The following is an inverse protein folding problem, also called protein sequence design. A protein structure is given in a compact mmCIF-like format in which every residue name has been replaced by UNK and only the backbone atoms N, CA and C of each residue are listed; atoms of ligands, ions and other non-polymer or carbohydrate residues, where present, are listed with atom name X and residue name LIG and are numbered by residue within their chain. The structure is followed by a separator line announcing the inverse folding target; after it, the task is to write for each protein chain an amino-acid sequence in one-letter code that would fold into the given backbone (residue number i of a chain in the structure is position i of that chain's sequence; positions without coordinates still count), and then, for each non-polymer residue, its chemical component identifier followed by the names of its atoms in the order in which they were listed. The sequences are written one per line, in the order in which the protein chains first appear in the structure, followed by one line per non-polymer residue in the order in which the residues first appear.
data_IF_804885503979
#
_entry.id   IF_804885503979
#
_cell.length_a   1.000
_cell.length_b   1.000
_cell.length_c   1.000
_cell.angle_alpha   90.00
_cell.angle_beta   90.00
_cell.angle_gamma   90.00
#
_symmetry.space_group_name_H-M   'P 1'
#
loop_
_entity.id
_entity.type
_entity.pdbx_description
1 polymer ?
#
# COMPACT_ATOMS: atom_id res chain seq x y z
N UNK A 1 11.84 -60.00 0.00
CA UNK A 1 12.71 -60.50 0.74
C UNK A 1 11.61 -61.75 1.20
N UNK A 2 12.08 -62.85 1.11
CA UNK A 2 11.70 -64.16 1.90
C UNK A 2 11.70 -64.40 3.18
N UNK A 3 10.98 -64.65 3.69
CA UNK A 3 10.68 -64.62 6.12
C UNK A 3 11.73 -65.77 5.59
N UNK A 4 12.75 -65.74 6.37
CA UNK A 4 13.31 -66.94 6.97
C UNK A 4 13.19 -67.48 8.72
N UNK A 5 12.63 -68.20 8.89
CA UNK A 5 12.34 -68.92 10.05
C UNK A 5 13.81 -69.36 10.74
N UNK A 6 14.15 -68.71 11.80
CA UNK A 6 15.31 -69.21 12.52
C UNK A 6 14.61 -70.06 13.69
N UNK A 7 15.04 -71.41 13.50
CA UNK A 7 14.84 -72.78 14.79
C UNK A 7 15.96 -72.29 15.05
N UNK A 8 16.22 -72.47 16.52
CA UNK A 8 17.59 -72.71 17.72
C UNK A 8 16.97 -74.15 18.54
N UNK A 9 17.41 -74.91 18.66
CA UNK A 9 17.45 -75.73 19.59
C UNK A 9 17.32 -75.28 21.13
N UNK A 10 16.07 -75.50 22.27
CA UNK A 10 16.12 -75.63 23.48
C UNK A 10 16.63 -76.85 24.25
N UNK A 11 18.10 -76.27 25.28
CA UNK A 11 18.89 -77.29 25.73
C UNK A 11 17.51 -78.53 26.46
N UNK A 12 17.58 -79.57 25.35
CA UNK A 12 16.84 -80.95 26.02
C UNK A 12 16.51 -81.65 24.71
N UNK A 13 15.91 -80.97 23.75
CA UNK A 13 15.48 -81.48 22.53
C UNK A 13 16.28 -82.43 21.84
N UNK A 14 16.00 -83.79 21.28
CA UNK A 14 16.74 -84.55 20.58
C UNK A 14 16.32 -84.61 19.31
N UNK A 15 16.36 -83.58 18.71
CA UNK A 15 15.43 -83.42 17.25
C UNK A 15 16.88 -82.86 16.10
N UNK A 16 17.51 -83.92 16.16
CA UNK A 16 19.35 -83.98 15.30
C UNK A 16 18.96 -84.20 13.63
N UNK A 17 17.83 -83.72 13.13
CA UNK A 17 17.04 -83.85 12.08
C UNK A 17 16.61 -82.30 11.44
N UNK A 18 16.34 -81.26 12.25
CA UNK A 18 15.57 -80.37 11.89
C UNK A 18 15.82 -78.81 13.07
N UNK A 19 17.27 -79.03 13.21
CA UNK A 19 17.65 -77.82 14.07
C UNK A 19 19.25 -77.51 13.18
N UNK A 20 19.92 -75.93 13.06
CA UNK A 20 20.49 -75.74 12.10
C UNK A 20 21.44 -75.28 13.65
N UNK A 21 22.74 -75.77 12.79
CA UNK A 21 24.09 -74.90 13.56
C UNK A 21 24.07 -73.43 13.80
N UNK A 22 24.47 -73.13 14.81
CA UNK A 22 24.77 -71.54 15.49
C UNK A 22 25.67 -71.00 14.31
N UNK A 23 26.44 -71.85 14.01
CA UNK A 23 27.16 -70.99 12.61
C UNK A 23 26.13 -70.90 11.43
N UNK A 24 25.18 -71.51 11.24
CA UNK A 24 24.89 -71.81 10.26
C UNK A 24 23.46 -70.46 10.13
N UNK A 25 22.93 -70.35 11.36
CA UNK A 25 22.33 -69.15 11.83
C UNK A 25 22.73 -67.96 12.00
N UNK A 26 23.95 -67.86 12.03
CA UNK A 26 24.67 -66.19 12.13
C UNK A 26 24.84 -66.13 10.68
N UNK A 27 25.44 -66.93 9.71
CA UNK A 27 25.12 -66.69 8.15
C UNK A 27 24.23 -66.68 7.70
N UNK A 28 23.27 -67.31 8.04
CA UNK A 28 22.11 -66.54 7.53
C UNK A 28 21.55 -65.02 7.69
N UNK A 29 21.93 -64.95 9.17
CA UNK A 29 21.98 -63.36 9.70
C UNK A 29 22.26 -62.13 8.70
N UNK A 30 23.96 -62.46 8.70
CA UNK A 30 24.86 -62.32 7.98
C UNK A 30 24.06 -62.10 6.64
N UNK A 31 23.80 -63.14 5.43
CA UNK A 31 23.54 -63.15 4.75
C UNK A 31 21.73 -62.20 4.80
N UNK A 32 20.86 -62.04 5.49
CA UNK A 32 20.07 -61.17 5.97
C UNK A 32 20.12 -59.98 5.84
N UNK A 33 21.10 -59.33 6.56
CA UNK A 33 22.06 -57.86 6.55
C UNK A 33 22.72 -57.62 5.32
N UNK A 34 23.41 -58.45 4.53
CA UNK A 34 23.44 -58.01 3.21
C UNK A 34 22.26 -58.05 1.98
N UNK A 35 21.29 -58.60 2.02
CA UNK A 35 19.93 -58.59 1.46
C UNK A 35 19.51 -57.09 1.23
N UNK A 36 19.34 -56.88 2.94
CA UNK A 36 18.93 -55.83 3.29
C UNK A 36 19.80 -54.68 2.68
N UNK A 37 20.92 -54.06 2.65
CA UNK A 37 22.01 -53.66 2.59
C UNK A 37 22.02 -53.24 1.16
N UNK A 38 21.75 -53.84 0.29
CA UNK A 38 21.58 -53.92 -1.26
C UNK A 38 21.04 -53.09 -1.71
N UNK A 39 19.33 -53.89 -1.35
CA UNK A 39 17.98 -53.48 -0.96
C UNK A 39 17.86 -52.25 -1.16
N UNK A 40 18.18 -51.30 -0.11
CA UNK A 40 17.91 -49.98 0.20
C UNK A 40 19.35 -49.15 0.01
N UNK A 41 20.32 -49.47 -0.40
CA UNK A 41 21.40 -49.23 -1.53
C UNK A 41 21.10 -48.79 -2.80
N UNK A 42 20.13 -49.73 -3.11
CA UNK A 42 19.46 -49.37 -4.41
C UNK A 42 18.19 -48.60 -4.43
N UNK A 43 17.48 -48.34 -3.66
CA UNK A 43 16.33 -47.68 -3.70
C UNK A 43 16.10 -46.40 -4.70
N UNK A 44 17.06 -45.32 -4.39
CA UNK A 44 17.76 -44.09 -4.98
C UNK A 44 17.97 -43.97 -6.47
N UNK A 45 18.70 -45.00 -6.89
CA UNK A 45 19.01 -45.29 -8.12
C UNK A 45 17.96 -45.89 -8.90
N UNK A 46 16.79 -46.82 -7.94
CA UNK A 46 15.46 -47.24 -9.12
C UNK A 46 14.74 -45.81 -9.66
N UNK A 47 14.84 -44.98 -8.96
CA UNK A 47 14.00 -43.55 -9.24
C UNK A 47 14.86 -42.42 -10.09
N UNK A 48 14.44 -42.28 -10.82
CA UNK A 48 15.15 -41.18 -11.78
C UNK A 48 14.94 -39.97 -11.45
N UNK A 49 13.97 -39.28 -10.88
CA UNK A 49 13.99 -38.23 -10.34
C UNK A 49 14.78 -37.84 -8.95
N UNK A 50 15.06 -39.01 -8.17
CA UNK A 50 15.51 -39.09 -7.23
C UNK A 50 17.04 -39.44 -6.91
N UNK A 51 17.34 -39.84 -8.26
CA UNK A 51 18.96 -39.86 -8.75
C UNK A 51 19.29 -38.50 -9.23
N UNK A 52 18.29 -37.68 -10.30
CA UNK A 52 18.61 -36.32 -10.75
C UNK A 52 18.67 -35.35 -9.68
N UNK A 53 17.79 -35.42 -8.33
CA UNK A 53 17.90 -34.24 -7.24
C UNK A 53 19.35 -34.49 -6.51
N UNK A 54 19.33 -35.73 -6.67
CA UNK A 54 20.85 -35.98 -5.24
C UNK A 54 22.45 -35.68 -6.29
N UNK A 55 21.76 -35.88 -7.50
CA UNK A 55 22.54 -35.93 -7.99
C UNK A 55 23.24 -33.93 -8.43
N UNK A 56 22.35 -32.98 -7.83
CA UNK A 56 22.52 -31.95 -7.75
C UNK A 56 23.40 -31.24 -6.89
N UNK A 57 24.31 -30.32 -6.82
CA UNK A 57 25.24 -29.17 -6.37
C UNK A 57 24.37 -28.62 -5.64
N UNK A 58 23.95 -28.21 -4.25
CA UNK A 58 22.79 -27.57 -3.14
C UNK A 58 24.49 -26.55 -3.31
N UNK A 59 23.85 -25.54 -2.99
CA UNK A 59 24.57 -24.13 -2.45
C UNK A 59 23.48 -23.22 -2.03
N UNK A 60 24.20 -22.29 -1.37
CA UNK A 60 23.17 -20.90 -0.72
C UNK A 60 22.87 -19.91 -2.15
N UNK A 61 21.63 -19.81 -1.50
CA UNK A 61 20.93 -18.70 -2.72
C UNK A 61 20.66 -19.22 -3.94
N UNK A 62 20.22 -20.13 -4.14
CA UNK A 62 20.04 -21.18 -5.11
C UNK A 62 18.21 -21.78 -5.39
N UNK A 63 17.74 -21.30 -6.39
CA UNK A 63 16.21 -22.21 -6.71
C UNK A 63 16.96 -23.62 -7.45
N UNK A 64 16.18 -24.42 -7.10
CA UNK A 64 16.04 -25.86 -7.86
C UNK A 64 14.66 -26.02 -8.66
N UNK A 65 15.16 -26.20 -10.00
CA UNK A 65 13.90 -26.37 -11.26
C UNK A 65 14.18 -27.13 -11.74
N UNK A 66 13.17 -28.22 -12.15
CA UNK A 66 13.02 -28.74 -13.22
C UNK A 66 13.53 -28.07 -14.94
N UNK A 67 14.11 -28.75 -15.59
CA UNK A 67 14.25 -28.65 -16.73
C UNK A 67 13.59 -29.14 -17.80
N UNK A 68 13.12 -31.08 -17.41
CA UNK A 68 12.48 -31.58 -18.55
C UNK A 68 12.05 -32.89 -17.10
N UNK A 69 11.33 -33.92 -17.82
CA UNK A 69 11.49 -35.36 -16.94
C UNK A 69 12.61 -35.49 -16.42
N UNK A 70 12.70 -35.91 -15.18
CA UNK A 70 13.86 -36.06 -14.19
C UNK A 70 15.10 -35.44 -14.86
N UNK A 71 15.02 -34.30 -14.74
CA UNK A 71 16.42 -33.53 -14.80
C UNK A 71 16.18 -32.10 -13.99
N UNK A 72 16.82 -31.79 -13.38
CA UNK A 72 17.22 -30.72 -12.56
C UNK A 72 18.25 -29.41 -12.49
N UNK A 73 18.38 -28.17 -12.60
CA UNK A 73 19.31 -27.69 -12.41
C UNK A 73 19.13 -26.63 -11.24
N UNK A 74 20.19 -25.77 -10.85
CA UNK A 74 19.86 -24.69 -10.36
C UNK A 74 19.64 -23.46 -10.87
N UNK A 75 19.40 -22.12 -10.28
CA UNK A 75 19.49 -20.80 -11.06
C UNK A 75 20.07 -20.25 -9.40
N UNK A 76 20.26 -18.71 -9.79
CA UNK A 76 20.42 -18.03 -8.69
C UNK A 76 19.46 -16.97 -8.14
N UNK A 77 18.84 -16.88 -6.77
CA UNK A 77 18.41 -15.69 -6.33
C UNK A 77 18.75 -14.77 -5.83
N UNK A 78 18.81 -13.39 -6.02
CA UNK A 78 19.25 -12.36 -5.74
C UNK A 78 18.77 -12.14 -4.08
N UNK A 79 19.19 -11.61 -3.00
CA UNK A 79 18.68 -11.12 -1.88
C UNK A 79 17.47 -10.47 -1.97
N UNK A 80 17.27 -9.61 -2.92
CA UNK A 80 15.99 -8.85 -3.12
C UNK A 80 14.90 -9.62 -3.40
N UNK A 81 15.15 -10.84 -4.55
CA UNK A 81 13.89 -11.53 -4.78
C UNK A 81 13.30 -12.59 -3.56
N UNK A 82 14.32 -12.75 -2.64
CA UNK A 82 14.55 -13.81 -1.93
C UNK A 82 13.55 -12.90 -0.19
N UNK A 83 13.96 -11.61 -0.56
CA UNK A 83 12.79 -10.52 0.10
C UNK A 83 11.40 -10.67 -0.16
N UNK A 84 11.43 -10.86 -1.25
CA UNK A 84 9.61 -10.70 -2.01
C UNK A 84 9.54 -11.97 -1.80
N UNK A 85 9.68 -13.11 -2.24
CA UNK A 85 9.33 -14.39 -1.40
C UNK A 85 9.10 -14.78 -0.31
N UNK A 86 9.45 -13.56 0.95
CA UNK A 86 9.17 -14.05 1.97
C UNK A 86 8.33 -13.30 2.27
N UNK A 87 7.55 -12.00 1.96
CA UNK A 87 6.19 -11.41 2.13
C UNK A 87 5.57 -12.37 2.20
N UNK A 88 4.45 -11.81 3.72
CA UNK A 88 3.46 -12.99 4.07
C UNK A 88 2.58 -12.38 3.25
N UNK A 89 2.38 -11.13 2.79
CA UNK A 89 0.99 -10.44 1.86
C UNK A 89 1.35 -9.69 0.90
N UNK A 90 0.36 -9.14 0.38
CA UNK A 90 0.20 -7.79 -0.94
C UNK A 90 1.22 -6.67 -0.91
N UNK A 91 0.79 -6.13 0.17
CA UNK A 91 1.24 -4.98 0.74
C UNK A 91 2.92 -4.81 1.15
N UNK A 92 3.35 -5.80 1.61
CA UNK A 92 4.89 -5.97 2.12
C UNK A 92 5.17 -5.95 0.43
N UNK A 93 5.46 -7.21 -0.40
CA UNK A 93 5.29 -7.20 -1.83
C UNK A 93 5.59 -6.47 -2.22
N UNK A 94 4.50 -5.23 -2.41
CA UNK A 94 4.62 -3.95 -3.42
C UNK A 94 5.45 -3.07 -2.60
N UNK A 95 5.65 -3.00 -1.29
CA UNK A 95 6.60 -2.28 -0.54
C UNK A 95 8.09 -2.93 -1.18
N UNK A 96 8.19 -3.93 -0.68
CA UNK A 96 9.80 -4.39 -1.43
C UNK A 96 10.18 -4.00 -2.65
N UNK A 97 8.91 -4.10 -4.01
CA UNK A 97 9.26 -3.74 -4.97
C UNK A 97 9.52 -2.52 -5.08
N UNK A 98 8.79 -1.24 -4.16
CA UNK A 98 8.78 -0.27 -4.56
C UNK A 98 7.27 0.37 -5.07
N UNK A 99 6.40 -0.55 -5.66
CA UNK A 99 5.42 -0.65 -6.07
C UNK A 99 4.51 0.04 -5.23
N UNK A 100 4.05 1.66 -5.57
CA UNK A 100 3.12 2.23 -4.43
C UNK A 100 1.51 1.52 -5.57
N UNK A 101 0.47 1.62 -4.77
CA UNK A 101 -0.48 1.20 -5.97
C UNK A 101 -1.43 2.25 -5.23
N UNK A 102 -0.82 3.71 -6.12
CA UNK A 102 -1.20 4.98 -6.37
C UNK A 102 -2.48 4.53 -7.44
N UNK A 103 -2.78 3.91 -7.86
CA UNK A 103 -3.70 3.57 -8.81
C UNK A 103 -5.21 4.37 -8.57
N UNK A 104 -5.72 4.47 -10.07
CA UNK A 104 -6.68 5.30 -9.80
C UNK A 104 -8.23 4.39 -9.70
N UNK A 105 -8.94 4.79 -9.66
CA UNK A 105 -10.47 4.02 -9.78
C UNK A 105 -11.19 4.27 -11.13
N UNK A 106 -11.50 2.90 -11.55
CA UNK A 106 -12.19 2.81 -12.98
C UNK A 106 -13.51 3.01 -12.92
N UNK A 107 -14.28 2.16 -12.00
CA UNK A 107 -15.65 1.86 -12.13
C UNK A 107 -16.65 3.03 -11.25
N UNK A 108 -16.33 4.28 -11.11
CA UNK A 108 -17.01 5.92 -10.68
C UNK A 108 -17.12 5.54 -9.43
N UNK A 109 -16.40 4.36 -8.13
CA UNK A 109 -16.73 4.85 -7.62
C UNK A 109 -15.72 6.13 -6.55
N UNK A 110 -15.81 6.47 -5.37
CA UNK A 110 -14.81 7.49 -4.98
C UNK A 110 -13.21 6.67 -4.64
N UNK A 111 -12.45 7.38 -4.95
CA UNK A 111 -11.18 7.03 -4.88
C UNK A 111 -10.64 6.82 -3.56
N UNK A 112 -10.23 6.02 -2.89
CA UNK A 112 -9.88 5.50 -1.46
C UNK A 112 -8.73 6.33 -0.88
N UNK A 113 -8.44 6.92 0.48
CA UNK A 113 -7.82 7.72 0.75
C UNK A 113 -6.02 6.97 0.12
N UNK A 114 -5.29 7.91 -0.46
CA UNK A 114 -3.72 7.97 -0.59
C UNK A 114 -3.52 7.79 -2.15
N UNK A 115 -5.15 7.32 -3.38
CA UNK A 115 -5.36 7.16 -4.60
C UNK A 115 -5.01 8.05 -5.20
N UNK A 116 -4.67 8.21 -6.41
CA UNK A 116 -4.99 9.05 -7.50
C UNK A 116 -6.73 8.84 -7.34
N UNK A 117 -6.56 10.31 -7.25
CA UNK A 117 -8.40 10.84 -7.67
C UNK A 117 -8.76 11.06 -6.40
N UNK A 118 -8.48 11.11 -5.18
CA UNK A 118 -8.88 10.75 -4.07
C UNK A 118 -9.18 11.94 -3.49
N UNK A 119 -10.70 12.96 -3.44
CA UNK A 119 -11.55 13.82 -2.94
C UNK A 119 -11.69 13.99 -1.70
N UNK A 120 -11.06 15.09 -1.62
CA UNK A 120 -11.19 16.02 0.13
C UNK A 120 -12.02 17.36 -0.16
N UNK A 121 -13.16 17.38 0.55
CA UNK A 121 -13.74 18.92 0.62
C UNK A 121 -13.89 19.46 2.37
N UNK A 122 -14.05 20.50 2.18
CA UNK A 122 -14.63 21.71 3.09
C UNK A 122 -14.93 22.88 3.18
N UNK A 123 -16.23 22.65 3.37
CA UNK A 123 -17.00 23.79 3.37
C UNK A 123 -17.58 24.38 5.10
N UNK A 124 -18.14 25.67 4.39
CA UNK A 124 -18.81 26.83 5.96
C UNK A 124 -20.13 27.57 4.98
N UNK A 125 -21.04 27.71 5.67
CA UNK A 125 -21.74 28.84 5.67
C UNK A 125 -22.06 30.00 6.38
N UNK A 126 -22.13 30.75 6.33
CA UNK A 126 -22.62 31.81 7.14
C UNK A 126 -21.97 32.77 7.94
N UNK A 127 -20.28 32.33 7.47
CA UNK A 127 -19.15 33.07 8.51
C UNK A 127 -19.82 34.42 8.14
N UNK A 128 -19.46 35.41 9.69
CA UNK A 128 -19.35 36.60 9.43
C UNK A 128 -18.03 37.19 9.11
N UNK A 129 -18.04 38.06 8.41
CA UNK A 129 -16.64 39.32 8.52
C UNK A 129 -16.90 40.55 8.91
N UNK A 130 -15.54 40.86 9.12
CA UNK A 130 -15.06 42.12 9.97
C UNK A 130 -14.74 42.88 8.73
N UNK A 131 -15.37 44.44 8.82
CA UNK A 131 -14.23 45.10 8.08
C UNK A 131 -13.44 45.78 8.49
N UNK A 132 -12.09 45.91 8.15
CA UNK A 132 -11.31 45.11 6.81
C UNK A 132 -10.51 44.36 7.00
N UNK A 133 -10.74 43.04 8.09
CA UNK A 133 -10.26 41.68 8.70
C UNK A 133 -9.70 40.57 8.01
N UNK A 134 -9.09 40.06 7.52
CA UNK A 134 -9.00 38.68 6.69
C UNK A 134 -10.01 37.47 7.90
N UNK A 135 -10.34 36.56 7.36
CA UNK A 135 -11.09 35.95 7.89
C UNK A 135 -11.47 34.70 7.59
N UNK A 136 -10.60 33.22 8.33
CA UNK A 136 -10.51 32.05 7.65
C UNK A 136 -12.21 31.82 7.66
N UNK A 137 -12.74 31.42 6.59
CA UNK A 137 -14.11 30.58 5.99
C UNK A 137 -14.22 29.69 6.40
N UNK A 138 -13.25 28.76 5.86
CA UNK A 138 -12.91 27.11 5.95
C UNK A 138 -11.60 26.73 5.86
N UNK A 139 -10.98 25.28 6.47
CA UNK A 139 -9.75 25.06 6.29
C UNK A 139 -9.66 23.24 5.96
N UNK A 140 -8.88 22.83 5.64
CA UNK A 140 -8.54 21.53 4.63
C UNK A 140 -6.94 20.95 4.72
N UNK A 141 -7.10 20.12 5.70
CA UNK A 141 -6.01 18.84 5.83
C UNK A 141 -5.98 18.36 4.97
N UNK A 142 -4.37 18.43 4.42
CA UNK A 142 -3.83 17.57 3.47
C UNK A 142 -2.64 16.92 3.35
N UNK A 143 -2.90 15.47 3.08
CA UNK A 143 -1.43 14.97 3.05
C UNK A 143 -0.39 15.15 2.52
N UNK A 144 0.57 14.69 2.38
CA UNK A 144 2.05 14.74 1.33
C UNK A 144 1.59 14.20 0.64
N UNK A 145 1.73 14.80 -0.63
CA UNK A 145 1.50 14.48 -2.64
C UNK A 145 0.83 15.78 -3.57
N UNK A 146 0.53 15.33 -4.46
CA UNK A 146 0.43 16.21 -5.00
C UNK A 146 -1.10 16.11 -5.26
N UNK A 147 -1.80 17.69 -5.24
CA UNK A 147 -3.03 18.04 -4.90
C UNK A 147 -3.51 18.85 -6.07
N UNK A 148 -4.46 19.02 -6.51
CA UNK A 148 -5.27 20.11 -7.26
C UNK A 148 -6.14 20.26 -6.24
N UNK A 149 -6.10 21.84 -5.78
CA UNK A 149 -6.90 22.48 -5.15
C UNK A 149 -7.79 23.89 -5.47
N UNK A 150 -8.91 23.49 -5.49
CA UNK A 150 -10.23 24.62 -6.20
C UNK A 150 -10.86 24.80 -4.75
N UNK A 151 -11.42 26.35 -4.99
CA UNK A 151 -12.35 26.51 -3.67
C UNK A 151 -13.08 27.96 -4.41
N UNK A 152 -14.11 28.41 -3.56
CA UNK A 152 -15.22 28.99 -4.53
C UNK A 152 -15.89 29.90 -3.00
N UNK A 153 -15.36 31.43 -3.22
CA UNK A 153 -16.17 32.00 -1.91
C UNK A 153 -17.22 32.80 -2.87
N UNK A 154 -18.52 32.89 -1.65
CA UNK A 154 -19.57 33.62 -1.99
C UNK A 154 -19.90 34.58 -1.22
N UNK A 155 -19.55 36.05 -1.14
CA UNK A 155 -19.70 37.04 -0.40
C UNK A 155 -21.34 37.49 -0.33
N UNK A 156 -22.02 37.29 1.24
CA UNK A 156 -23.31 37.73 1.24
C UNK A 156 -23.40 38.81 2.35
N UNK A 157 -23.23 40.27 1.26
CA UNK A 157 -24.08 41.38 2.17
C UNK A 157 -25.26 41.27 2.61
N UNK A 158 -26.07 42.29 3.62
CA UNK A 158 -27.10 42.58 3.50
C UNK A 158 -27.32 43.71 2.75
N UNK A 159 -28.61 43.40 2.37
CA UNK A 159 -29.41 44.86 1.28
C UNK A 159 -28.79 45.95 1.09
N UNK A 160 -28.54 46.80 2.69
CA UNK A 160 -28.14 47.96 2.88
C UNK A 160 -26.21 48.15 2.93
N UNK A 161 -25.84 46.74 2.82
CA UNK A 161 -23.89 46.93 2.91
C UNK A 161 -24.08 47.94 1.13
N UNK A 162 -22.46 48.43 1.83
CA UNK A 162 -22.34 49.26 0.73
C UNK A 162 -20.64 48.35 0.84
N UNK A 163 -20.08 48.18 -0.60
CA UNK A 163 -18.77 47.44 0.01
C UNK A 163 -18.25 48.40 -1.27
N UNK A 164 -16.67 48.32 -0.72
CA UNK A 164 -15.34 48.55 -1.39
C UNK A 164 -14.41 47.50 -2.27
N UNK A 165 -13.80 46.43 -1.02
CA UNK A 165 -13.23 45.18 -1.96
C UNK A 165 -13.95 44.00 -1.22
N UNK A 166 -13.66 43.15 -2.23
CA UNK A 166 -13.63 41.64 -1.47
C UNK A 166 -12.75 40.50 -2.47
N UNK A 167 -12.16 40.50 -1.20
CA UNK A 167 -10.73 39.60 -1.45
C UNK A 167 -10.68 38.10 -1.21
N UNK A 168 -10.83 36.87 -1.54
CA UNK A 168 -10.54 35.43 -1.32
C UNK A 168 -8.89 34.85 -1.89
N UNK A 169 -8.14 34.17 -0.37
CA UNK A 169 -7.18 33.31 -1.29
C UNK A 169 -7.13 31.86 -0.76
N UNK A 170 -6.74 31.02 -0.90
CA UNK A 170 -6.12 29.85 -0.20
C UNK A 170 -4.94 30.34 0.28
N UNK A 171 -4.88 30.25 1.76
CA UNK A 171 -3.97 30.60 2.80
C UNK A 171 -3.15 29.13 3.39
N UNK A 172 -1.87 29.71 3.24
CA UNK A 172 -1.34 28.33 4.51
C UNK A 172 -0.77 29.23 5.99
N UNK A 173 -1.70 30.23 6.60
CA UNK A 173 -1.87 30.98 7.47
C UNK A 173 -3.24 31.30 8.21
N UNK A 174 -4.01 30.70 9.11
CA UNK A 174 -4.93 31.04 9.52
C UNK A 174 -5.16 32.52 9.53
N UNK A 175 -6.20 32.87 9.31
CA UNK A 175 -7.25 34.66 9.48
C UNK A 175 -5.59 35.30 8.14
N UNK A 176 -4.99 35.17 7.55
CA UNK A 176 -4.15 36.03 7.13
C UNK A 176 -4.45 35.63 5.68
N UNK A 177 -4.31 36.72 4.49
CA UNK A 177 -4.16 36.96 3.32
C UNK A 177 -3.48 36.65 2.66
N UNK A 178 -3.53 35.81 1.95
CA UNK A 178 -2.03 35.48 0.99
C UNK A 178 -2.51 35.58 -0.29
N UNK A 179 -1.01 36.46 -0.84
CA UNK A 179 -1.44 37.70 -1.82
C UNK A 179 -0.42 36.62 -3.44
N UNK A 180 -0.41 35.66 -2.69
CA UNK A 180 0.92 35.00 -4.48
C UNK A 180 -0.26 34.96 -5.31
N UNK A 181 0.27 34.83 -6.77
CA UNK A 181 -0.82 35.10 -7.99
C UNK A 181 -1.04 33.15 -8.17
N UNK A 182 -2.14 33.18 -8.49
CA UNK A 182 -2.72 31.83 -8.31
C UNK A 182 -4.22 31.68 -7.49
N UNK A 183 -3.79 32.34 -6.36
CA UNK A 183 -4.32 31.69 -4.93
C UNK A 183 -4.99 33.08 -4.48
N UNK A 184 -4.76 33.93 -4.97
CA UNK A 184 -5.61 35.17 -4.49
C UNK A 184 -6.27 35.75 -5.45
N UNK A 185 -7.72 36.31 -5.45
CA UNK A 185 -8.45 37.02 -6.15
C UNK A 185 -8.93 37.82 -5.73
N UNK A 186 -9.53 39.19 -6.55
CA UNK A 186 -9.60 40.11 -5.53
C UNK A 186 -10.61 40.39 -6.29
N UNK A 187 -11.70 41.67 -5.73
CA UNK A 187 -12.78 42.61 -6.78
C UNK A 187 -12.72 43.94 -6.03
N UNK A 188 -12.69 44.71 -6.59
CA UNK A 188 -12.64 46.43 -6.46
C UNK A 188 -14.13 46.77 -6.80
N UNK A 189 -14.34 47.64 -6.27
CA UNK A 189 -15.68 48.22 -5.95
C UNK A 189 -15.88 49.83 -6.10
N UNK A 190 -16.66 50.63 -6.62
CA UNK A 190 -16.83 52.18 -6.32
C UNK A 190 -17.48 52.12 -4.53
N UNK A 191 -16.46 53.15 -3.85
CA UNK A 191 -16.80 53.26 -2.65
C UNK A 191 -18.42 53.31 -1.89
N UNK A 192 -19.31 53.70 -2.86
CA UNK A 192 -20.81 53.36 -2.56
C UNK A 192 -22.05 52.47 -3.00
N UNK A 193 -20.93 51.29 -3.79
CA UNK A 193 -21.50 49.98 -4.37
C UNK A 193 -22.37 49.57 -3.66
N UNK A 194 -23.51 49.29 -3.18
CA UNK A 194 -24.61 48.59 -2.76
C UNK A 194 -24.47 46.99 -3.74
N UNK A 195 -23.98 46.09 -2.88
CA UNK A 195 -24.47 44.63 -4.03
C UNK A 195 -25.86 44.38 -3.66
N UNK A 196 -26.34 44.80 -2.75
CA UNK A 196 -28.05 44.44 -2.42
C UNK A 196 -28.00 43.36 -1.90
N UNK A 197 -29.22 41.96 -1.57
CA UNK A 197 -28.97 40.72 -1.56
C UNK A 197 -28.17 39.62 -2.16
N UNK A 198 -28.04 40.08 -3.39
CA UNK A 198 -27.04 39.32 -4.44
C UNK A 198 -25.79 39.63 -4.18
N UNK A 199 -24.98 38.06 -3.67
CA UNK A 199 -23.75 38.23 -3.10
C UNK A 199 -22.97 37.80 -4.56
N UNK A 200 -21.46 37.89 -4.08
CA UNK A 200 -20.62 37.95 -5.45
C UNK A 200 -19.82 36.43 -4.93
N UNK A 201 -19.48 35.97 -6.28
CA UNK A 201 -18.52 34.85 -5.95
C UNK A 201 -17.10 34.83 -6.41
N UNK A 202 -16.12 34.83 -5.42
CA UNK A 202 -14.74 34.37 -5.83
C UNK A 202 -14.46 32.90 -6.37
N UNK A 203 -13.53 32.66 -6.87
CA UNK A 203 -12.94 31.18 -7.14
C UNK A 203 -11.27 31.60 -8.04
N UNK A 204 -10.78 30.40 -7.06
CA UNK A 204 -9.91 30.21 -7.67
C UNK A 204 -8.83 28.85 -7.93
N UNK A 205 -8.06 28.36 -8.40
CA UNK A 205 -7.54 27.07 -8.24
C UNK A 205 -5.95 26.75 -8.47
N UNK A 206 -5.75 25.93 -7.56
CA UNK A 206 -4.23 25.78 -7.51
C UNK A 206 -3.57 24.41 -7.63
N UNK A 207 -2.37 23.95 -8.37
CA UNK A 207 -1.56 22.72 -8.26
C UNK A 207 -0.34 23.22 -7.11
N UNK A 208 -0.51 22.15 -5.92
CA UNK A 208 0.08 22.15 -4.86
C UNK A 208 0.72 20.78 -4.76
N UNK A 209 2.34 20.79 -4.34
CA UNK A 209 3.35 19.56 -3.96
C UNK A 209 3.64 19.62 -2.90
N UNK A 210 3.27 18.57 -1.62
CA UNK A 210 3.78 19.13 -0.26
C UNK A 210 4.35 17.39 -0.33
N UNK A 211 5.58 17.86 0.24
CA UNK A 211 6.55 16.96 1.06
C UNK A 211 6.09 16.43 2.24
N UNK A 212 5.23 17.19 2.96
CA UNK A 212 4.82 16.62 4.32
C UNK A 212 3.22 16.95 4.10
N UNK A 213 2.18 16.91 5.37
CA UNK A 213 1.14 17.13 5.38
C UNK A 213 0.76 18.72 5.91
N UNK A 214 0.12 19.47 5.20
CA UNK A 214 -0.34 20.34 5.30
C UNK A 214 -1.78 20.99 5.28
N UNK A 215 -1.87 22.22 6.33
CA UNK A 215 -3.68 22.92 6.37
C UNK A 215 -3.73 24.28 5.14
N UNK A 216 -4.62 23.80 4.09
CA UNK A 216 -5.19 24.74 3.66
C UNK A 216 -6.33 25.85 4.33
N UNK A 217 -6.42 27.23 4.07
CA UNK A 217 -7.33 27.91 4.65
C UNK A 217 -7.63 28.92 3.42
N UNK A 218 -9.12 28.80 3.65
CA UNK A 218 -9.80 29.50 2.80
C UNK A 218 -9.89 30.68 3.24
N UNK A 219 -9.49 32.08 3.31
CA UNK A 219 -9.47 33.29 3.92
C UNK A 219 -10.46 34.42 2.77
N UNK A 220 -11.25 34.97 3.28
CA UNK A 220 -11.72 35.97 3.04
C UNK A 220 -11.49 37.59 3.52
N UNK A 221 -11.56 38.32 3.21
CA UNK A 221 -11.81 39.84 3.75
C UNK A 221 -12.37 40.34 2.95
N UNK A 222 -13.46 41.29 3.25
CA UNK A 222 -14.58 42.77 2.88
C UNK A 222 -14.24 44.03 3.15
N UNK A 223 -13.54 44.94 2.75
CA UNK A 223 -13.54 46.03 3.22
C UNK A 223 -15.27 46.56 2.81
N UNK A 224 -16.16 47.18 3.82
CA UNK A 224 -17.58 47.40 3.33
C UNK A 224 -18.05 47.97 5.02
N UNK A 225 -19.17 48.86 4.76
CA UNK A 225 -19.83 49.88 5.48
C UNK A 225 -21.38 49.58 5.47
N UNK A 226 -22.07 50.29 6.45
CA UNK A 226 -23.25 50.15 7.25
C UNK A 226 -23.95 49.21 7.85
N UNK A 227 -23.83 47.92 6.66
CA UNK A 227 -24.13 46.75 7.94
C UNK A 227 -23.25 45.68 7.96
N UNK A 228 -24.19 44.12 8.23
CA UNK A 228 -22.85 43.13 8.14
C UNK A 228 -22.72 42.36 6.39
N UNK A 229 -21.04 42.18 6.70
CA UNK A 229 -21.37 41.01 5.42
C UNK A 229 -21.09 39.49 6.18
N UNK A 230 -21.35 38.36 5.00
CA UNK A 230 -21.01 37.15 5.52
C UNK A 230 -20.96 36.28 4.53
N UNK A 231 -20.02 35.59 4.63
CA UNK A 231 -19.35 34.63 3.05
C UNK A 231 -19.19 33.20 3.71
N UNK A 232 -19.65 32.30 2.47
CA UNK A 232 -19.97 30.99 2.58
C UNK A 232 -18.61 30.45 1.62
N UNK A 233 -18.12 29.21 2.03
CA UNK A 233 -16.98 29.27 1.07
C UNK A 233 -16.81 27.07 1.09
N UNK A 234 -16.02 27.09 0.07
CA UNK A 234 -15.66 25.30 -0.53
C UNK A 234 -14.80 25.15 -0.38
N UNK A 235 -13.73 24.50 -0.42
CA UNK A 235 -12.41 23.99 -0.46
C UNK A 235 -12.82 22.33 -1.06
N UNK A 236 -12.12 22.26 -2.47
CA UNK A 236 -12.08 21.28 -2.85
C UNK A 236 -10.77 20.46 -3.31
N UNK A 237 -9.92 19.10 -3.06
CA UNK A 237 -8.91 19.15 -3.48
C UNK A 237 -8.76 17.72 -3.74
N UNK A 238 -8.28 17.65 -5.00
CA UNK A 238 -8.29 16.15 -5.85
C UNK A 238 -6.80 15.65 -6.03
N UNK A 239 -6.60 14.55 -5.83
CA UNK A 239 -4.92 13.81 -5.46
C UNK A 239 -5.04 13.67 -7.32
N UNK A 240 -3.40 13.59 -7.88
CA UNK A 240 -3.69 13.70 -9.31
C UNK A 240 -1.83 12.28 -9.45
N UNK A 241 -1.56 12.34 -7.97
CA UNK A 241 -0.16 11.48 -8.47
C UNK A 241 0.03 10.99 -6.86
#
# INVERSE_FOLDING_TARGET
MAKLILNYDRPGDDDAGKTESFDTLIRKVDQMFEELYTLVGGKQASDATLTALAALTTAANKLIYATGVDTFTTTDLSAFIRGLLDDADAATALATLGAFPNTGVVDGSVAATGKVGEILTASATSVSLTSPTPKTITSLALTAGCWDVEWLTYFAPNAATTVSVIEACLSDTDNTLNTTLGEFVASSYPTSFVMGANGTVLQGRRRLNLSAGATKYLVAMSTFATNTMSANGIITAKRVR
#
